data_IF_544338549225
#
_entry.id   IF_544338549225
#
_cell.length_a   1.000
_cell.length_b   1.000
_cell.length_c   1.000
_cell.angle_alpha   90.00
_cell.angle_beta   90.00
_cell.angle_gamma   90.00
#
_symmetry.space_group_name_H-M   'P 1'
#
loop_
_entity.id
_entity.type
_entity.pdbx_description
1 polymer ?
#
# COMPACT_ATOMS: atom_id res chain seq x y z
N UNK A 1 -5.30 3.83 3.95
CA UNK A 1 -5.77 3.09 3.35
C UNK A 1 -5.45 2.95 1.53
N UNK A 2 -5.22 2.06 1.05
CA UNK A 2 -4.80 2.04 -0.51
C UNK A 2 -5.96 1.67 -1.08
N UNK A 3 -6.29 2.64 -2.49
CA UNK A 3 -7.45 2.40 -3.32
C UNK A 3 -6.66 2.15 -4.92
N UNK A 4 -7.25 1.68 -5.63
CA UNK A 4 -6.99 1.60 -7.25
C UNK A 4 -8.02 2.81 -8.15
N UNK A 5 -9.75 2.55 -7.62
CA UNK A 5 -10.54 2.95 -8.97
C UNK A 5 -10.29 4.43 -7.85
N UNK A 6 -10.89 5.54 -9.19
CA UNK A 6 -11.56 7.09 -8.59
C UNK A 6 -12.89 6.70 -7.57
N UNK A 7 -13.97 5.76 -7.78
CA UNK A 7 -15.01 5.10 -7.43
C UNK A 7 -14.62 4.80 -5.65
N UNK A 8 -13.33 3.95 -6.00
CA UNK A 8 -13.06 3.21 -4.62
C UNK A 8 -12.67 4.51 -3.44
N UNK A 9 -12.33 5.54 -3.89
CA UNK A 9 -11.35 7.12 -3.45
C UNK A 9 -13.00 7.64 -2.55
N UNK A 10 -13.78 7.66 -3.76
CA UNK A 10 -15.07 8.11 -3.17
C UNK A 10 -16.06 7.65 -2.48
N UNK A 11 -16.51 6.48 -2.54
CA UNK A 11 -16.86 5.52 -1.21
C UNK A 11 -16.15 5.39 0.07
N UNK A 12 -14.74 5.30 0.22
CA UNK A 12 -13.91 5.58 1.51
C UNK A 12 -14.39 6.95 1.88
N UNK A 13 -13.83 8.11 1.17
CA UNK A 13 -14.17 9.56 1.72
C UNK A 13 -16.04 9.85 1.74
N UNK A 14 -16.61 9.04 1.17
CA UNK A 14 -18.08 8.98 1.78
C UNK A 14 -18.28 8.30 3.07
N UNK A 15 -17.54 6.92 3.06
CA UNK A 15 -17.96 6.42 4.57
C UNK A 15 -17.07 7.02 5.87
N UNK A 16 -16.16 7.92 5.51
CA UNK A 16 -14.80 8.46 6.70
C UNK A 16 -15.79 9.77 7.21
N UNK A 17 -15.88 10.08 6.04
CA UNK A 17 -16.90 11.50 6.15
C UNK A 17 -18.26 11.65 7.07
N UNK A 18 -19.06 10.39 6.80
CA UNK A 18 -20.22 9.96 7.82
C UNK A 18 -19.86 9.54 9.20
N UNK A 19 -18.74 9.01 9.48
CA UNK A 19 -18.17 8.62 10.72
C UNK A 19 -17.08 9.57 11.29
N UNK A 20 -17.11 10.78 10.78
CA UNK A 20 -16.19 12.05 11.32
C UNK A 20 -14.96 11.48 11.29
N UNK A 21 -13.64 11.11 10.68
CA UNK A 21 -12.81 10.55 10.75
C UNK A 21 -11.81 11.61 10.10
N UNK A 22 -10.93 12.21 10.56
CA UNK A 22 -10.00 13.07 9.74
C UNK A 22 -9.23 12.51 8.60
N UNK A 23 -9.17 12.52 7.53
CA UNK A 23 -8.38 12.02 6.85
C UNK A 23 -7.51 12.68 5.28
N UNK A 24 -6.82 12.14 5.02
CA UNK A 24 -6.37 12.96 3.65
C UNK A 24 -6.25 12.37 2.79
N UNK A 25 -6.02 13.03 0.88
CA UNK A 25 -5.30 11.73 -0.04
C UNK A 25 -4.06 12.53 0.36
N UNK A 26 -2.69 11.48 -0.02
CA UNK A 26 -1.53 11.74 0.14
C UNK A 26 -0.88 12.09 -1.41
N UNK A 27 -1.32 13.13 -1.71
CA UNK A 27 -0.88 13.35 -3.21
C UNK A 27 0.20 15.29 -3.13
N UNK A 28 0.19 16.03 -1.82
CA UNK A 28 0.69 16.91 -1.88
C UNK A 28 1.91 16.92 -0.20
N UNK A 29 3.04 17.65 -0.63
CA UNK A 29 3.88 17.89 0.49
C UNK A 29 3.23 18.29 1.52
N UNK A 30 2.01 18.95 2.13
CA UNK A 30 1.20 19.47 3.66
C UNK A 30 0.68 18.35 4.05
N UNK A 31 0.23 17.25 3.01
CA UNK A 31 -0.93 16.05 3.63
C UNK A 31 0.47 14.90 3.85
N UNK A 32 1.48 14.89 3.24
CA UNK A 32 2.58 13.56 4.04
C UNK A 32 2.67 14.57 5.30
N UNK A 33 3.01 15.73 5.10
CA UNK A 33 3.52 16.30 6.70
C UNK A 33 2.79 15.91 7.63
N UNK A 34 1.56 16.10 7.51
CA UNK A 34 0.17 16.14 8.54
C UNK A 34 0.20 14.79 8.76
N UNK A 35 -0.01 13.75 7.81
CA UNK A 35 0.63 12.23 7.89
C UNK A 35 1.63 11.98 8.77
N UNK A 36 2.92 12.46 8.41
CA UNK A 36 3.71 11.86 9.49
C UNK A 36 4.13 12.65 10.87
N UNK A 37 3.11 13.46 10.67
CA UNK A 37 2.81 14.06 12.14
C UNK A 37 1.87 13.64 13.18
N UNK A 38 1.39 12.83 13.04
CA UNK A 38 0.46 11.56 12.88
C UNK A 38 -1.31 12.85 13.81
N UNK A 39 -1.22 13.52 12.36
CA UNK A 39 -2.60 14.84 12.20
C UNK A 39 -3.40 14.00 11.81
N UNK A 40 -3.33 13.24 10.95
CA UNK A 40 -4.20 12.76 10.34
C UNK A 40 -4.33 11.07 10.62
N UNK A 41 -5.38 10.72 11.07
CA UNK A 41 -5.28 9.48 11.60
C UNK A 41 -5.83 8.14 10.12
N UNK A 42 -6.52 8.55 8.90
CA UNK A 42 -6.28 7.99 8.03
C UNK A 42 -5.60 8.55 6.98
N UNK A 43 -4.99 7.90 6.08
CA UNK A 43 -4.09 8.53 5.16
C UNK A 43 -4.71 8.05 3.77
N UNK A 44 -5.62 8.68 2.54
CA UNK A 44 -5.41 7.62 1.14
C UNK A 44 -4.14 8.26 0.24
N UNK A 45 -4.45 6.97 -0.63
CA UNK A 45 -2.79 6.24 -0.94
C UNK A 45 -3.36 5.83 -2.37
N UNK A 46 -3.43 6.17 -3.27
CA UNK A 46 -3.13 5.57 -4.59
C UNK A 46 -1.66 5.02 -4.85
N UNK A 47 -1.37 3.76 -4.91
CA UNK A 47 -0.59 2.62 -5.56
C UNK A 47 0.74 3.72 -6.72
N UNK A 48 0.35 3.99 -7.72
CA UNK A 48 1.02 4.42 -8.66
C UNK A 48 1.18 5.87 -8.05
N UNK A 49 0.78 6.25 -7.20
CA UNK A 49 1.53 7.53 -6.26
C UNK A 49 2.82 7.53 -6.35
N UNK A 50 2.79 6.39 -5.41
CA UNK A 50 3.78 5.93 -4.34
C UNK A 50 4.93 5.53 -4.77
N UNK A 51 5.13 5.25 -6.36
CA UNK A 51 6.42 5.28 -6.85
C UNK A 51 7.53 6.90 -6.65
N UNK A 52 6.55 7.93 -6.42
CA UNK A 52 7.64 9.19 -6.46
C UNK A 52 8.58 8.99 -4.99
N UNK A 53 9.04 8.16 -4.28
CA UNK A 53 9.79 8.65 -3.23
C UNK A 53 9.47 8.88 -2.24
N UNK A 54 7.75 9.13 -1.76
CA UNK A 54 7.05 9.20 -0.56
C UNK A 54 7.68 8.68 0.75
N UNK A 55 7.75 9.26 1.77
CA UNK A 55 8.15 8.75 3.03
C UNK A 55 7.37 9.13 4.39
N UNK A 56 6.41 7.88 4.33
CA UNK A 56 5.20 7.59 5.31
C UNK A 56 5.24 7.04 6.10
N UNK A 57 6.42 6.35 6.56
CA UNK A 57 6.81 5.40 7.54
C UNK A 57 7.13 5.85 8.88
N UNK A 58 6.84 7.09 9.28
CA UNK A 58 6.79 7.83 10.19
C UNK A 58 4.83 7.89 10.76
N UNK A 59 4.36 7.94 9.56
CA UNK A 59 2.72 8.62 10.13
C UNK A 59 1.61 7.54 10.46
N UNK A 60 2.49 6.27 10.14
CA UNK A 60 1.51 4.95 10.49
C UNK A 60 2.69 3.47 10.42
N UNK A 61 2.03 2.61 10.77
CA UNK A 61 2.71 0.61 10.61
C UNK A 61 1.69 0.12 9.85
N UNK A 62 0.29 0.61 9.33
CA UNK A 62 -1.00 -0.07 9.05
C UNK A 62 -1.46 0.15 7.35
N UNK A 63 -1.87 -0.70 6.38
CA UNK A 63 -1.79 -0.54 4.88
C UNK A 63 -3.14 -1.44 5.12
N UNK A 64 -4.76 -0.96 4.95
CA UNK A 64 -5.60 -1.67 4.30
C UNK A 64 -5.53 -1.14 2.77
N UNK A 65 -5.67 -2.73 1.80
CA UNK A 65 -5.76 -2.42 0.72
C UNK A 65 -7.28 -2.73 0.26
N UNK A 66 -8.15 -1.65 -0.08
CA UNK A 66 -9.92 -1.20 -0.68
C UNK A 66 -10.04 -1.72 -1.57
N UNK A 67 -8.97 -1.69 -2.84
CA UNK A 67 -8.77 -2.10 -4.80
C UNK A 67 -7.51 -2.42 -4.84
N UNK A 68 -7.47 -3.74 -5.18
CA UNK A 68 -5.83 -4.31 -5.45
C UNK A 68 -5.71 -3.83 -7.06
N UNK A 69 -4.36 -3.56 -7.06
CA UNK A 69 -3.74 -3.14 -8.39
C UNK A 69 -3.15 -4.75 -8.95
N UNK A 70 -3.50 -4.76 -10.49
CA UNK A 70 -2.47 -5.66 -11.17
C UNK A 70 -0.63 -5.81 -10.95
N UNK A 71 -0.38 -5.11 -10.51
CA UNK A 71 1.16 -4.67 -11.00
C UNK A 71 1.95 -5.32 -9.31
N UNK A 72 2.46 -6.01 -9.68
CA UNK A 72 3.08 -6.88 -7.95
C UNK A 72 4.21 -5.83 -8.45
N UNK A 73 4.80 -5.06 -9.03
CA UNK A 73 5.90 -3.95 -8.84
C UNK A 73 5.22 -2.57 -7.70
N UNK A 74 4.09 -1.85 -7.92
CA UNK A 74 3.15 -0.93 -7.64
C UNK A 74 2.55 -1.32 -6.13
N UNK A 75 2.37 -2.75 -5.88
CA UNK A 75 1.97 -3.45 -4.29
C UNK A 75 3.18 -3.40 -3.32
N UNK A 76 4.60 -3.90 -4.34
CA UNK A 76 5.61 -4.26 -3.19
C UNK A 76 5.93 -2.79 -3.10
N UNK A 77 6.70 -1.67 -3.89
CA UNK A 77 6.83 -0.17 -3.59
C UNK A 77 5.69 0.37 -2.80
N UNK A 78 3.93 0.22 -2.76
CA UNK A 78 3.33 1.18 -2.06
C UNK A 78 4.01 0.17 -0.56
N UNK A 79 3.89 -0.91 -0.19
CA UNK A 79 3.91 -1.26 1.26
C UNK A 79 5.61 -1.02 1.42
N UNK A 80 6.69 -1.33 0.59
CA UNK A 80 7.59 -0.87 0.77
C UNK A 80 7.49 0.80 1.34
N UNK A 81 6.69 1.48 1.53
CA UNK A 81 6.41 3.44 1.98
C UNK A 81 6.09 2.99 3.60
N UNK A 82 5.47 2.12 3.71
CA UNK A 82 5.84 1.35 5.37
C UNK A 82 6.66 1.05 5.93
N UNK A 83 7.08 -0.03 5.39
CA UNK A 83 8.64 -1.21 5.70
C UNK A 83 9.75 -0.59 5.05
N UNK A 84 10.32 -0.13 5.72
CA UNK A 84 11.40 0.73 5.28
C UNK A 84 12.09 1.31 6.58
N UNK A 85 13.98 1.52 6.46
CA UNK A 85 14.46 2.31 7.52
C UNK A 85 13.19 3.58 8.03
N UNK A 86 13.38 3.71 9.11
CA UNK A 86 12.67 4.95 9.53
C UNK A 86 11.47 4.69 10.05
N UNK A 87 11.31 3.37 9.79
CA UNK A 87 10.00 3.03 10.92
C UNK A 87 10.10 2.65 12.27
N UNK A 88 9.59 2.96 13.29
CA UNK A 88 9.54 3.04 14.71
C UNK A 88 9.05 1.72 15.02
N UNK A 89 7.24 1.54 14.34
CA UNK A 89 6.97 0.13 14.15
C UNK A 89 7.30 -1.47 14.60
N UNK A 90 7.39 -2.21 15.46
CA UNK A 90 7.95 -3.80 15.72
C UNK A 90 7.30 -4.07 14.21
N UNK A 91 6.55 -4.48 13.95
CA UNK A 91 5.66 -4.86 12.80
C UNK A 91 4.69 -3.69 11.84
N UNK A 92 4.68 -4.08 10.68
CA UNK A 92 3.71 -3.81 9.52
C UNK A 92 2.83 -4.28 9.23
N UNK A 93 1.28 -4.00 9.35
CA UNK A 93 0.52 -4.89 9.40
C UNK A 93 -0.28 -4.30 7.60
N UNK A 94 -0.74 -5.92 7.35
CA UNK A 94 -0.68 -5.59 5.58
C UNK A 94 -1.99 -6.02 5.30
N UNK A 95 -3.52 -5.64 5.48
CA UNK A 95 -4.44 -5.99 4.96
C UNK A 95 -5.13 -6.05 3.67
N UNK A 96 -6.02 -6.69 3.05
CA UNK A 96 -6.78 -6.44 2.12
C UNK A 96 -8.58 -6.42 2.49
N UNK A 97 -9.54 -6.12 1.62
CA UNK A 97 -10.80 -6.14 1.42
C UNK A 97 -11.10 -7.16 0.47
N UNK A 98 -11.10 -7.93 0.65
CA UNK A 98 -11.42 -9.34 -0.76
C UNK A 98 -13.20 -9.15 -0.53
N UNK A 99 -13.86 -9.32 -1.46
CA UNK A 99 -15.43 -9.77 -1.93
C UNK A 99 -15.11 -11.20 -2.26
N UNK A 100 -15.38 -11.81 -1.78
CA UNK A 100 -15.73 -13.35 -1.91
C UNK A 100 -16.62 -13.93 -3.23
N UNK A 101 -15.92 -14.80 -4.00
CA UNK A 101 -15.77 -15.24 -5.12
C UNK A 101 -15.75 -14.16 -6.47
N UNK A 102 -15.13 -13.23 -6.29
CA UNK A 102 -15.16 -11.97 -7.06
C UNK A 102 -13.92 -12.16 -7.53
N UNK A 103 -13.12 -10.75 -8.65
CA UNK A 103 -11.62 -10.97 -9.54
C UNK A 103 -10.65 -10.74 -8.22
N UNK A 104 -11.43 -10.25 -6.91
CA UNK A 104 -10.15 -9.47 -6.27
C UNK A 104 -9.75 -10.86 -5.50
N UNK A 105 -10.48 -12.30 -5.48
CA UNK A 105 -9.47 -13.90 -5.13
C UNK A 105 -8.40 -13.76 -6.23
N UNK A 106 -8.64 -13.45 -7.37
CA UNK A 106 -7.64 -13.84 -8.63
C UNK A 106 -6.52 -13.02 -8.80
N UNK A 107 -6.71 -11.23 -8.15
CA UNK A 107 -6.03 -10.73 -8.39
C UNK A 107 -4.79 -11.03 -6.66
N UNK A 108 -5.16 -11.11 -6.21
CA UNK A 108 -4.61 -11.95 -4.67
C UNK A 108 -3.54 -13.04 -5.23
N UNK A 109 -4.29 -14.09 -5.78
CA UNK A 109 -3.35 -15.42 -6.53
C UNK A 109 -2.70 -15.16 -7.43
N UNK A 110 -2.75 -14.24 -8.59
CA UNK A 110 -1.69 -13.70 -9.31
C UNK A 110 -0.09 -12.89 -9.21
N UNK A 111 -0.65 -11.78 -7.62
CA UNK A 111 0.37 -11.55 -7.06
C UNK A 111 1.09 -12.37 -6.69
N UNK A 112 0.11 -12.76 -5.59
CA UNK A 112 1.32 -13.73 -5.01
C UNK A 112 2.23 -15.02 -5.72
N UNK A 113 1.78 -15.52 -7.38
CA UNK A 113 2.66 -16.09 -7.94
C UNK A 113 3.50 -15.37 -8.53
N UNK A 114 3.13 -14.10 -9.11
CA UNK A 114 4.23 -13.56 -10.00
C UNK A 114 5.11 -12.95 -8.48
N UNK A 115 5.14 -13.07 -6.84
CA UNK A 115 5.97 -12.64 -6.42
C UNK A 115 6.87 -14.03 -6.52
N UNK A 116 6.54 -14.86 -6.14
CA UNK A 116 6.82 -16.48 -6.38
C UNK A 116 8.00 -16.41 -7.78
N UNK A 117 8.12 -16.21 -8.43
CA UNK A 117 8.51 -16.46 -9.93
C UNK A 117 9.60 -15.24 -9.81
N UNK A 118 9.66 -14.02 -9.12
CA UNK A 118 9.70 -12.85 -9.04
C UNK A 118 11.55 -13.39 -8.16
N UNK A 119 10.75 -13.66 -7.05
CA UNK A 119 11.90 -14.48 -5.55
C UNK A 119 12.72 -15.35 -6.19
N UNK A 120 12.13 -16.81 -7.13
CA UNK A 120 12.97 -17.48 -7.22
C UNK A 120 14.25 -16.59 -8.59
N UNK A 121 13.69 -16.25 -9.48
CA UNK A 121 15.10 -15.50 -10.50
C UNK A 121 15.94 -14.96 -9.61
N UNK A 122 15.47 -14.12 -8.80
CA UNK A 122 16.63 -13.01 -7.91
C UNK A 122 17.24 -13.92 -7.09
N UNK A 123 16.88 -15.02 -6.59
CA UNK A 123 17.54 -16.08 -5.81
C UNK A 123 18.75 -16.70 -6.63
N UNK A 124 17.74 -16.98 -8.24
CA UNK A 124 18.96 -17.98 -9.04
C UNK A 124 19.50 -17.18 -9.06
N UNK A 125 20.09 -16.23 -9.46
CA UNK A 125 20.67 -14.85 -10.24
C UNK A 125 21.89 -14.50 -8.88
N UNK A 126 21.46 -14.54 -7.65
CA UNK A 126 22.12 -14.45 -6.59
C UNK A 126 23.28 -15.51 -6.66
N UNK A 127 22.47 -16.90 -6.62
CA UNK A 127 23.31 -17.95 -6.61
C UNK A 127 24.40 -18.13 -7.59
N UNK A 128 24.08 -17.92 -8.89
CA UNK A 128 25.41 -17.96 -9.87
C UNK A 128 26.84 -16.41 -9.69
N UNK A 129 26.07 -15.21 -9.09
CA UNK A 129 27.22 -14.51 -8.66
C UNK A 129 27.90 -14.55 -6.96
N UNK A 130 27.46 -15.93 -6.40
CA UNK A 130 28.50 -16.29 -5.58
C UNK A 130 29.41 -17.40 -5.82
N UNK A 131 29.70 -17.85 -6.97
CA UNK A 131 30.87 -18.39 -7.60
C UNK A 131 31.75 -17.69 -8.62
#
# INVERSE_FOLDING_TARGET
MAYWFRHDLARISERLQKLHIPFSQIDTPESIRKWNAGELPVALVHPASAGHGLNLQSGGSAIIWFGLTWSLELYQQTNARLWRQGQSAETVVIQHIVAKGTIDERILSALSAKDRTQSALIAAVKAELKI
#
